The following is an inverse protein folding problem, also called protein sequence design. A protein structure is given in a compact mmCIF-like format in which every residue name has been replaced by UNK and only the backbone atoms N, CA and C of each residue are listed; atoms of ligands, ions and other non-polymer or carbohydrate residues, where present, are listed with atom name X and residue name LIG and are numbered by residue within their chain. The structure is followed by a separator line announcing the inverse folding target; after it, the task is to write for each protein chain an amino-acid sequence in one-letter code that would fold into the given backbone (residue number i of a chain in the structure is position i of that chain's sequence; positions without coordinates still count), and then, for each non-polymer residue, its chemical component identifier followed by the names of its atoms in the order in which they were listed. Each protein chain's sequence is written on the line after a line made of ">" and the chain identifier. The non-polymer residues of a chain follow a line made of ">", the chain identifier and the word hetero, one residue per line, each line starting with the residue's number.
data_IF_605996468005
#
_entry.id   IF_605996468005
#
_cell.length_a   1.000
_cell.length_b   1.000
_cell.length_c   1.000
_cell.angle_alpha   90.00
_cell.angle_beta   90.00
_cell.angle_gamma   90.00
#
_symmetry.space_group_name_H-M   'P 1'
#
loop_
_entity.id
_entity.type
_entity.pdbx_description
1 polymer ?
#
# COMPACT_ATOMS: atom_id res chain seq x y z
N UNK A 1 -47.24 -5.36 -5.84
CA UNK A 1 -45.93 -6.79 -6.13
C UNK A 1 -44.31 -5.63 -6.28
N UNK A 2 -43.91 -6.19 -5.60
CA UNK A 2 -41.92 -5.70 -6.16
C UNK A 2 -41.91 -4.33 -5.80
N UNK A 3 -41.54 -3.47 -5.14
CA UNK A 3 -40.35 -2.58 -5.14
C UNK A 3 -39.34 -3.91 -5.12
N UNK A 4 -38.15 -3.24 -6.13
CA UNK A 4 -36.71 -3.99 -5.99
C UNK A 4 -36.24 -3.93 -7.17
N UNK A 5 -36.12 -2.60 -7.44
CA UNK A 5 -34.79 -2.18 -8.51
C UNK A 5 -34.01 -1.49 -7.94
N UNK A 6 -32.44 -1.97 -7.97
CA UNK A 6 -31.68 -1.45 -7.69
C UNK A 6 -30.76 -1.20 -8.78
N UNK A 7 -30.69 -0.30 -9.14
CA UNK A 7 -29.33 0.06 -10.00
C UNK A 7 -28.00 -0.53 -9.60
N UNK A 8 -27.35 -1.37 -9.92
CA UNK A 8 -25.99 -1.46 -9.77
C UNK A 8 -24.49 -0.43 -10.53
N UNK A 9 -24.42 0.50 -10.06
CA UNK A 9 -23.03 1.10 -10.61
C UNK A 9 -22.42 0.21 -11.70
N UNK A 10 -22.50 0.41 -13.10
CA UNK A 10 -21.31 0.14 -13.94
C UNK A 10 -20.05 0.42 -13.46
N UNK A 11 -19.39 -0.33 -13.18
CA UNK A 11 -17.78 -0.01 -13.27
C UNK A 11 -17.23 0.20 -14.78
N UNK A 12 -17.30 1.24 -15.54
CA UNK A 12 -16.80 1.62 -17.06
C UNK A 12 -16.30 2.63 -16.81
N UNK A 13 -15.68 2.98 -15.12
CA UNK A 13 -14.55 3.73 -15.45
C UNK A 13 -13.11 2.73 -15.76
N UNK A 14 -12.54 2.61 -16.60
CA UNK A 14 -11.16 1.83 -16.81
C UNK A 14 -10.38 3.18 -16.43
N UNK A 15 -10.22 2.72 -15.65
CA UNK A 15 -8.75 3.66 -15.23
C UNK A 15 -7.81 2.79 -15.60
N UNK A 16 -7.53 3.43 -16.85
CA UNK A 16 -6.04 2.98 -17.79
C UNK A 16 -4.52 3.12 -16.66
N UNK A 17 -4.91 1.55 -16.25
CA UNK A 17 -3.69 1.04 -15.59
C UNK A 17 -2.37 1.02 -16.12
N UNK A 18 -1.85 2.27 -16.35
CA UNK A 18 -0.52 2.08 -17.20
C UNK A 18 0.66 1.60 -16.25
N UNK A 19 0.82 0.53 -17.02
CA UNK A 19 1.83 -0.32 -16.21
C UNK A 19 3.25 -0.29 -17.11
N UNK A 20 4.37 0.11 -16.09
CA UNK A 20 5.49 0.52 -16.33
C UNK A 20 6.53 -0.97 -16.37
N UNK A 21 6.75 -0.76 -17.00
CA UNK A 21 7.77 -2.22 -17.10
C UNK A 21 9.50 -1.43 -16.55
N UNK A 22 9.62 -1.70 -15.28
CA UNK A 22 11.74 -1.72 -15.05
C UNK A 22 12.38 -2.77 -14.61
N UNK A 23 12.78 -3.49 -15.51
CA UNK A 23 13.70 -4.67 -15.16
C UNK A 23 14.68 -3.98 -14.36
N UNK A 24 14.85 -4.74 -13.38
CA UNK A 24 16.00 -4.67 -12.25
C UNK A 24 15.96 -3.35 -11.10
N UNK A 25 14.41 -2.68 -11.15
CA UNK A 25 14.44 -1.31 -10.49
C UNK A 25 14.40 -2.25 -8.84
N UNK A 26 14.99 -1.57 -7.81
CA UNK A 26 14.76 -1.70 -6.66
C UNK A 26 13.56 -1.37 -6.40
N UNK A 27 13.04 -1.72 -5.21
CA UNK A 27 11.48 -1.64 -4.88
C UNK A 27 11.50 -0.14 -4.24
N UNK A 28 12.51 0.09 -3.16
CA UNK A 28 12.87 1.15 -2.83
C UNK A 28 12.84 2.12 -3.48
N UNK A 29 13.35 2.10 -4.46
CA UNK A 29 13.58 3.15 -5.71
C UNK A 29 12.27 3.36 -6.04
N UNK A 30 11.45 2.55 -6.65
CA UNK A 30 10.24 2.88 -6.87
C UNK A 30 9.22 3.85 -6.17
N UNK A 31 9.23 3.02 -5.02
CA UNK A 31 8.99 3.68 -3.73
C UNK A 31 9.22 4.94 -3.44
N UNK A 32 10.09 5.60 -3.55
CA UNK A 32 10.90 6.94 -3.76
C UNK A 32 10.68 7.74 -4.23
N UNK A 33 9.99 7.20 -5.89
CA UNK A 33 9.53 7.75 -7.06
C UNK A 33 8.33 8.26 -6.59
N UNK A 34 7.41 6.99 -6.49
CA UNK A 34 5.99 6.94 -6.17
C UNK A 34 6.02 8.20 -5.11
N UNK A 35 6.80 7.82 -3.83
CA UNK A 35 6.24 9.36 -2.65
C UNK A 35 6.69 10.64 -3.29
N UNK A 36 7.68 10.81 -4.19
CA UNK A 36 7.84 12.22 -4.44
C UNK A 36 6.43 12.49 -5.57
N UNK A 37 5.63 11.76 -6.16
CA UNK A 37 3.95 12.20 -6.32
C UNK A 37 2.93 11.93 -5.68
N UNK A 38 3.02 11.70 -4.21
CA UNK A 38 1.93 11.48 -3.08
C UNK A 38 1.82 13.20 -2.73
N UNK A 39 0.77 12.89 -2.19
CA UNK A 39 0.22 14.08 -1.62
C UNK A 39 0.26 13.79 0.05
N UNK A 40 0.14 14.92 0.82
CA UNK A 40 0.35 14.39 2.89
C UNK A 40 -0.59 13.12 3.24
N UNK A 41 -1.62 12.92 2.37
CA UNK A 41 -2.10 11.51 3.31
C UNK A 41 -1.98 10.55 1.74
N UNK A 42 -1.42 10.59 0.59
CA UNK A 42 -1.92 9.44 0.04
C UNK A 42 -0.79 8.39 0.61
N UNK A 43 -1.06 7.20 0.36
CA UNK A 43 -0.51 6.01 1.09
C UNK A 43 0.11 4.68 0.09
N UNK A 44 0.99 4.32 -0.34
CA UNK A 44 1.80 3.45 -0.82
C UNK A 44 1.78 1.86 -0.65
N UNK A 45 1.06 0.90 -1.05
CA UNK A 45 1.13 -0.32 -0.35
C UNK A 45 2.01 -1.08 -1.37
N UNK A 46 3.03 -1.88 -0.69
CA UNK A 46 3.88 -2.65 -1.47
C UNK A 46 3.73 -4.03 -0.50
N UNK A 47 3.89 -5.05 -1.84
CA UNK A 47 3.85 -6.36 -1.66
C UNK A 47 5.19 -7.10 -1.66
N UNK A 48 5.43 -7.81 -0.65
CA UNK A 48 6.91 -8.43 -0.72
C UNK A 48 6.69 -9.74 -0.26
N UNK A 49 7.91 -10.65 -0.55
CA UNK A 49 8.05 -12.16 -0.26
C UNK A 49 7.72 -12.50 1.28
N UNK A 50 8.20 -11.75 2.50
CA UNK A 50 8.06 -12.52 3.43
C UNK A 50 7.67 -11.16 4.58
N UNK A 51 7.83 -11.83 5.75
CA UNK A 51 7.47 -10.71 6.88
C UNK A 51 8.68 -10.00 7.37
N UNK A 52 9.76 -11.00 7.40
CA UNK A 52 10.99 -10.28 7.19
C UNK A 52 11.61 -9.24 6.46
N UNK A 53 11.29 -9.66 4.92
CA UNK A 53 11.70 -8.55 4.08
C UNK A 53 10.71 -7.18 3.82
N UNK A 54 9.38 -7.88 4.47
CA UNK A 54 8.63 -6.54 5.18
C UNK A 54 9.49 -5.45 6.28
N UNK A 55 9.55 -6.29 7.32
CA UNK A 55 10.65 -5.29 8.26
C UNK A 55 11.85 -4.55 7.68
N UNK A 56 12.95 -5.50 7.13
CA UNK A 56 13.65 -5.02 6.49
C UNK A 56 13.69 -3.92 5.76
N UNK A 57 12.65 -3.85 4.50
CA UNK A 57 12.41 -2.59 3.88
C UNK A 57 11.85 -1.42 4.38
N UNK A 58 11.33 -2.03 5.63
CA UNK A 58 10.98 -0.89 6.65
C UNK A 58 12.00 0.42 7.11
N UNK A 59 12.90 -0.72 7.33
CA UNK A 59 14.23 -0.30 8.62
C UNK A 59 15.01 0.45 7.24
N UNK A 60 14.97 -0.30 5.88
CA UNK A 60 15.95 0.48 4.64
C UNK A 60 15.54 1.92 4.02
N UNK A 61 14.27 2.04 3.75
CA UNK A 61 13.98 2.66 3.50
C UNK A 61 13.66 4.38 4.44
N UNK A 62 13.53 3.96 5.78
CA UNK A 62 13.77 4.89 7.07
C UNK A 62 15.23 5.46 6.73
N UNK A 63 15.95 4.49 6.82
CA UNK A 63 17.17 4.63 6.49
C UNK A 63 17.90 5.94 5.28
N UNK A 64 17.59 5.33 3.94
CA UNK A 64 18.06 5.55 3.05
C UNK A 64 16.82 7.61 2.82
N UNK A 65 15.81 7.45 3.51
CA UNK A 65 14.86 8.61 3.55
C UNK A 65 15.29 9.26 4.84
N UNK A 66 15.83 9.45 5.56
CA UNK A 66 16.51 10.29 6.54
C UNK A 66 15.17 10.44 7.53
N UNK A 67 14.53 8.65 7.86
CA UNK A 67 13.09 8.60 8.78
C UNK A 67 12.10 10.37 7.82
N UNK A 68 12.39 10.17 6.61
CA UNK A 68 11.09 11.45 6.07
C UNK A 68 10.22 10.07 6.06
N UNK A 69 10.06 9.38 5.65
CA UNK A 69 8.86 8.31 5.05
C UNK A 69 8.58 7.68 6.06
N UNK A 70 7.46 7.53 6.80
CA UNK A 70 7.33 6.63 7.74
C UNK A 70 6.43 5.59 7.17
N UNK A 71 7.45 4.82 6.80
CA UNK A 71 7.26 3.28 6.52
C UNK A 71 6.06 2.06 7.79
N UNK A 72 5.54 1.77 7.15
CA UNK A 72 4.98 0.54 8.79
C UNK A 72 5.00 -1.10 7.82
N UNK A 73 5.42 -2.34 8.84
CA UNK A 73 5.23 -3.54 8.05
C UNK A 73 3.59 -3.91 8.65
N UNK A 74 2.79 -4.44 7.74
CA UNK A 74 1.67 -5.20 7.59
C UNK A 74 1.56 -6.34 7.79
N UNK A 75 2.22 -7.30 8.88
CA UNK A 75 2.58 -8.65 8.87
C UNK A 75 1.10 -9.64 10.15
N UNK A 76 1.39 -10.50 9.89
CA UNK A 76 0.09 -11.37 10.07
C UNK A 76 0.16 -11.94 11.56
N UNK A 77 1.57 -11.72 11.95
CA UNK A 77 1.81 -12.25 13.35
C UNK A 77 1.07 -10.82 14.27
N UNK A 78 0.96 -9.60 13.80
CA UNK A 78 0.59 -8.27 14.69
C UNK A 78 -0.88 -8.38 14.78
N UNK A 79 -1.18 -7.57 16.09
CA UNK A 79 -3.21 -7.62 15.78
C UNK A 79 -3.63 -7.19 15.20
N UNK A 80 -4.83 -7.29 15.31
CA UNK A 80 -5.72 -5.96 14.52
C UNK A 80 -5.43 -5.06 14.89
N UNK A 81 -5.15 -4.90 16.25
CA UNK A 81 -5.40 -2.99 16.62
C UNK A 81 -3.98 -2.33 16.10
N UNK A 82 -2.81 -2.98 15.92
CA UNK A 82 -1.55 -2.74 15.77
C UNK A 82 -1.68 -2.63 13.92
N UNK A 83 -2.41 -3.48 13.31
CA UNK A 83 -2.41 -3.32 12.13
C UNK A 83 -3.28 -2.19 11.56
N UNK A 84 -4.55 -1.99 12.01
CA UNK A 84 -4.90 -0.37 12.26
C UNK A 84 -4.70 0.73 12.19
N UNK A 85 -3.53 0.60 13.31
CA UNK A 85 -2.59 1.93 13.53
C UNK A 85 -1.78 2.27 12.66
N UNK A 86 -1.27 0.85 11.84
CA UNK A 86 -0.18 1.27 10.98
C UNK A 86 -0.89 1.55 10.01
N UNK A 87 -1.58 0.97 9.46
CA UNK A 87 -2.91 1.85 8.57
C UNK A 87 -2.41 3.46 8.74
N UNK A 88 -3.23 3.45 10.05
CA UNK A 88 -3.71 4.93 10.04
C UNK A 88 -2.68 5.87 9.62
N UNK A 89 -1.77 5.46 10.52
CA UNK A 89 -0.38 6.28 10.29
C UNK A 89 0.56 6.11 9.21
N UNK A 90 1.08 5.20 8.64
CA UNK A 90 1.67 4.93 7.38
C UNK A 90 1.50 5.82 6.10
N UNK A 91 2.44 6.43 5.43
CA UNK A 91 2.92 6.56 4.23
C UNK A 91 3.07 5.42 3.25
N UNK A 92 3.73 4.41 3.93
CA UNK A 92 4.24 3.55 2.88
C UNK A 92 3.85 2.11 3.99
N UNK A 93 3.43 1.21 3.20
CA UNK A 93 2.68 -0.23 3.90
C UNK A 93 3.56 -1.16 3.16
N UNK A 94 4.60 -1.67 3.69
CA UNK A 94 4.94 -3.08 3.53
C UNK A 94 4.21 -4.09 3.55
N UNK A 95 3.72 -5.09 3.04
CA UNK A 95 2.69 -6.09 3.48
C UNK A 95 3.58 -7.65 2.61
N UNK A 96 3.01 -8.67 2.72
CA UNK A 96 2.41 -9.67 1.93
C UNK A 96 1.55 -10.19 1.57
N UNK A 97 0.36 -11.29 1.78
CA UNK A 97 -0.44 -11.73 1.28
C UNK A 97 -1.52 -10.85 2.19
N UNK A 98 -1.35 -10.59 3.23
CA UNK A 98 -2.16 -10.39 4.14
C UNK A 98 -3.18 -8.99 3.74
N UNK A 99 -2.67 -8.15 3.17
CA UNK A 99 -3.18 -6.90 2.23
C UNK A 99 -3.73 -7.07 1.26
N UNK A 100 -4.15 -8.45 0.96
CA UNK A 100 -4.92 -8.68 -0.31
C UNK A 100 -6.03 -9.25 0.46
N UNK A 101 -6.34 -9.08 1.76
CA UNK A 101 -7.64 -9.83 2.70
C UNK A 101 -8.58 -8.50 3.07
N UNK A 102 -9.60 -8.70 3.70
CA UNK A 102 -10.58 -7.57 4.24
C UNK A 102 -9.81 -6.34 4.55
N UNK A 103 -8.83 -5.89 4.43
CA UNK A 103 -8.01 -4.54 5.38
C UNK A 103 -8.36 -3.68 4.50
N UNK A 104 -8.95 -2.65 5.34
CA UNK A 104 -9.53 -1.26 4.42
C UNK A 104 -8.30 -0.13 4.49
N UNK A 105 -8.09 0.37 3.36
CA UNK A 105 -6.68 1.47 3.77
C UNK A 105 -7.75 2.68 3.26
N UNK A 106 -7.75 3.81 4.19
CA UNK A 106 -8.44 4.81 3.84
C UNK A 106 -7.61 5.71 2.69
N UNK A 107 -6.18 5.82 2.63
CA UNK A 107 -5.96 6.58 1.47
C UNK A 107 -4.75 6.56 0.33
N UNK A 108 -4.99 4.61 0.19
CA UNK A 108 -4.38 4.13 -0.87
C UNK A 108 -4.58 4.77 -2.28
N UNK A 109 -3.30 5.35 -2.95
CA UNK A 109 -3.03 6.03 -3.79
C UNK A 109 -2.29 4.98 -4.88
N UNK A 110 -1.15 4.54 -4.65
CA UNK A 110 -0.41 2.89 -5.16
C UNK A 110 -0.09 1.97 -4.70
N UNK A 111 -0.21 0.96 -5.67
CA UNK A 111 0.47 -0.25 -5.34
C UNK A 111 1.52 -0.79 -6.11
N UNK A 112 2.67 -1.41 -5.64
CA UNK A 112 3.56 -2.00 -6.11
C UNK A 112 3.68 -3.78 -5.67
#
# INVERSE_FOLDING_TARGET
>A
MNLHEFSVPQFSTNHTVTKYSRPNANILDIIQELYKKCKLNDQILCFVNSALEAVENCKLLSEISGNTINARPLIQSQSTAVQQENIAQASVLFSTTIAETSLTFPSLKYVV
#
